data_IF_880276819907
#
_entry.id   IF_880276819907
#
_cell.length_a   1.000
_cell.length_b   1.000
_cell.length_c   1.000
_cell.angle_alpha   90.00
_cell.angle_beta   90.00
_cell.angle_gamma   90.00
#
_symmetry.space_group_name_H-M   'P 1'
#
loop_
_entity.id
_entity.type
_entity.pdbx_description
1 polymer ?
#
# COMPACT_ATOMS: atom_id res chain seq x y z
N UNK A 1 -7.45 -2.36 16.43
CA UNK A 1 -8.42 -3.14 17.30
C UNK A 1 -8.28 -4.19 16.84
N UNK A 2 -8.10 -5.58 18.51
CA UNK A 2 -7.35 -6.75 18.14
C UNK A 2 -8.59 -7.39 17.03
N UNK A 3 -7.78 -8.32 16.75
CA UNK A 3 -8.92 -9.24 15.63
C UNK A 3 -10.12 -10.08 16.40
N UNK A 4 -11.55 -10.58 15.99
CA UNK A 4 -11.71 -11.41 16.64
C UNK A 4 -11.54 -12.46 17.11
N UNK A 5 -12.37 -13.66 18.73
CA UNK A 5 -10.95 -14.16 19.34
C UNK A 5 -11.64 -15.66 18.29
N UNK A 6 -12.70 -15.51 17.61
CA UNK A 6 -12.63 -16.85 16.36
C UNK A 6 -11.96 -16.63 15.10
N UNK A 7 -11.57 -15.55 14.53
CA UNK A 7 -10.63 -15.39 13.94
C UNK A 7 -9.38 -15.97 13.77
N UNK A 8 -8.69 -15.90 15.30
CA UNK A 8 -7.72 -15.62 15.92
C UNK A 8 -6.71 -17.56 15.40
N UNK A 9 -7.64 -18.28 15.31
CA UNK A 9 -7.62 -19.81 15.29
C UNK A 9 -7.37 -20.30 13.82
N UNK A 10 -7.98 -19.23 13.09
CA UNK A 10 -8.07 -20.02 10.99
C UNK A 10 -7.04 -18.77 10.37
N UNK A 11 -6.06 -17.71 11.34
CA UNK A 11 -4.97 -17.43 10.77
C UNK A 11 -3.54 -18.89 9.93
N UNK A 12 -3.71 -19.89 11.15
CA UNK A 12 -2.94 -20.49 10.48
C UNK A 12 -3.49 -21.63 9.68
N UNK A 13 -4.95 -22.18 9.79
CA UNK A 13 -5.27 -22.46 8.18
C UNK A 13 -5.65 -22.17 6.95
N UNK A 14 -5.71 -20.82 6.82
CA UNK A 14 -5.11 -20.25 5.63
C UNK A 14 -4.21 -20.22 5.49
N UNK A 15 -2.91 -20.09 6.12
CA UNK A 15 -1.38 -20.42 5.94
C UNK A 15 -1.61 -21.78 5.03
N UNK A 16 -1.83 -22.87 5.73
CA UNK A 16 -2.04 -24.33 5.45
C UNK A 16 -2.82 -24.65 4.52
N UNK A 17 -4.19 -23.83 4.09
CA UNK A 17 -4.84 -23.66 2.64
C UNK A 17 -3.65 -23.76 1.51
N UNK A 18 -3.15 -22.25 1.49
CA UNK A 18 -2.31 -21.37 0.58
C UNK A 18 -1.14 -22.23 -0.10
N UNK A 19 -0.47 -23.29 1.03
CA UNK A 19 0.60 -24.35 0.98
C UNK A 19 -0.15 -25.63 0.41
N UNK A 20 -1.34 -25.85 0.55
CA UNK A 20 -1.94 -27.06 -0.06
C UNK A 20 -2.22 -26.89 -1.54
N UNK A 21 -2.17 -25.68 -1.96
CA UNK A 21 -2.71 -25.02 -3.40
C UNK A 21 -1.16 -24.56 -4.29
N UNK A 22 0.03 -25.27 -3.07
CA UNK A 22 1.10 -25.04 -4.14
C UNK A 22 1.55 -23.38 -4.38
N UNK A 23 1.11 -22.43 -3.44
CA UNK A 23 1.28 -21.45 -3.70
C UNK A 23 2.27 -20.78 -2.47
N UNK A 24 3.22 -20.18 -3.36
CA UNK A 24 4.17 -19.85 -1.87
C UNK A 24 3.17 -18.75 -0.66
N UNK A 25 3.93 -19.07 0.30
CA UNK A 25 3.21 -18.75 1.86
C UNK A 25 4.48 -17.89 2.23
N UNK A 26 4.80 -17.03 2.62
CA UNK A 26 6.04 -16.23 2.92
C UNK A 26 5.85 -15.16 4.57
N UNK A 27 6.25 -15.83 5.33
CA UNK A 27 5.94 -14.67 6.36
C UNK A 27 7.24 -14.52 7.42
N UNK A 28 8.06 -13.24 8.41
CA UNK A 28 9.18 -13.05 8.59
C UNK A 28 8.75 -12.05 9.67
N UNK A 29 9.26 -12.96 10.99
CA UNK A 29 9.02 -12.43 12.32
C UNK A 29 9.69 -10.68 12.45
N UNK A 30 8.87 -10.05 12.69
CA UNK A 30 9.70 -8.49 12.94
C UNK A 30 9.05 -7.99 11.98
N UNK A 31 8.67 -8.10 11.18
CA UNK A 31 8.02 -7.41 9.86
C UNK A 31 6.51 -7.74 9.31
N UNK A 32 6.13 -6.55 8.88
CA UNK A 32 4.36 -6.41 8.22
C UNK A 32 4.61 -7.37 6.91
N UNK A 33 3.42 -7.36 6.88
CA UNK A 33 3.16 -7.96 5.19
C UNK A 33 3.53 -7.03 4.38
N UNK A 34 3.73 -5.59 4.15
CA UNK A 34 3.55 -5.01 3.38
C UNK A 34 5.15 -4.08 3.04
N UNK A 35 5.91 -4.72 4.21
CA UNK A 35 7.39 -4.99 3.92
C UNK A 35 7.50 -5.76 3.14
N UNK A 36 7.66 -7.26 3.20
CA UNK A 36 7.73 -8.20 2.13
C UNK A 36 6.93 -7.93 0.89
N UNK A 37 5.81 -7.39 1.35
CA UNK A 37 5.01 -6.71 -0.63
C UNK A 37 6.14 -6.21 -0.96
N UNK A 38 6.90 -5.13 -0.58
CA UNK A 38 6.97 -4.31 -1.40
C UNK A 38 8.48 -4.88 -1.59
N UNK A 39 9.08 -5.53 -0.53
CA UNK A 39 10.37 -6.11 -1.08
C UNK A 39 10.41 -7.22 -2.14
N UNK A 40 8.95 -8.01 -2.26
CA UNK A 40 9.35 -9.18 -3.25
C UNK A 40 8.61 -8.69 -4.58
N UNK A 41 8.01 -7.21 -4.59
CA UNK A 41 7.71 -6.20 -5.72
C UNK A 41 8.90 -6.14 -6.53
N UNK A 42 9.58 -5.26 -5.73
CA UNK A 42 10.62 -4.83 -6.11
C UNK A 42 12.17 -5.48 -6.67
N UNK A 43 12.24 -6.31 -6.24
CA UNK A 43 12.97 -7.65 -6.57
C UNK A 43 12.77 -8.11 -7.89
N UNK A 44 11.19 -8.70 -8.09
CA UNK A 44 10.93 -9.18 -9.36
C UNK A 44 10.62 -7.94 -10.45
N UNK A 45 10.28 -6.69 -9.91
CA UNK A 45 10.41 -5.95 -11.25
C UNK A 45 12.16 -5.91 -11.51
N UNK A 46 13.05 -5.17 -10.76
CA UNK A 46 14.12 -5.51 -10.99
C UNK A 46 14.85 -6.59 -11.69
N UNK A 47 14.31 -8.03 -11.52
CA UNK A 47 14.71 -8.74 -12.40
C UNK A 47 14.33 -8.98 -13.85
N UNK A 48 13.66 -8.09 -14.04
CA UNK A 48 12.54 -7.74 -15.14
C UNK A 48 10.84 -8.51 -15.78
N UNK A 49 10.65 -8.54 -13.92
CA UNK A 49 9.22 -9.47 -13.53
C UNK A 49 8.49 -7.90 -14.06
N UNK A 50 7.17 -8.51 -14.32
CA UNK A 50 5.72 -7.58 -14.17
C UNK A 50 5.31 -7.99 -12.85
N UNK A 51 4.84 -7.18 -12.02
CA UNK A 51 4.05 -7.95 -10.60
C UNK A 51 2.75 -6.89 -10.25
N UNK A 52 1.47 -8.00 -10.07
CA UNK A 52 0.61 -7.76 -9.64
C UNK A 52 0.39 -7.87 -8.40
N UNK A 53 -0.06 -6.74 -7.68
CA UNK A 53 -0.21 -6.85 -6.03
C UNK A 53 -1.85 -6.98 -5.82
N UNK A 54 -2.13 -7.88 -5.50
CA UNK A 54 -3.65 -7.90 -5.25
C UNK A 54 -3.95 -7.55 -3.68
N UNK A 55 -4.63 -6.01 -3.60
CA UNK A 55 -4.97 -5.91 -2.39
C UNK A 55 -6.24 -4.55 -2.59
N UNK A 56 -6.45 -4.49 -1.46
CA UNK A 56 -7.37 -2.86 -1.48
C UNK A 56 -7.09 -1.98 -1.17
N UNK A 57 -5.35 -2.21 -0.16
CA UNK A 57 -5.09 -1.30 1.21
C UNK A 57 -4.37 -0.05 -0.03
N UNK A 58 -4.44 0.64 0.05
CA UNK A 58 -4.18 2.39 -0.33
C UNK A 58 -2.75 2.73 0.07
N UNK A 59 -1.95 1.89 1.59
CA UNK A 59 -0.37 2.32 1.18
C UNK A 59 0.11 1.40 0.65
N UNK A 60 0.14 0.46 -0.03
CA UNK A 60 0.76 -0.36 -1.31
C UNK A 60 0.31 0.30 -2.57
N UNK A 61 -0.41 1.53 -2.59
CA UNK A 61 -0.28 2.08 -3.95
C UNK A 61 0.96 3.19 -4.25
N UNK A 62 1.88 3.20 -3.14
CA UNK A 62 3.16 3.68 -3.35
C UNK A 62 4.03 3.28 -4.61
N UNK A 63 3.58 1.76 -4.12
CA UNK A 63 4.65 0.53 -4.66
C UNK A 63 4.05 0.58 -6.48
N UNK A 64 3.09 1.20 -6.68
CA UNK A 64 2.49 1.31 -7.92
C UNK A 64 3.32 2.27 -9.69
N UNK A 65 3.81 1.36 -10.35
CA UNK A 65 4.89 2.40 -11.45
C UNK A 65 5.83 0.93 -11.90
N UNK A 66 6.43 1.48 -12.76
CA UNK A 66 7.65 0.52 -13.52
C UNK A 66 7.65 -0.87 -14.03
N UNK A 67 6.39 -1.56 -13.96
CA UNK A 67 6.14 -3.01 -13.96
C UNK A 67 5.53 -3.41 -12.85
N UNK A 68 4.99 -2.69 -11.98
CA UNK A 68 4.10 -2.83 -10.93
C UNK A 68 2.48 -2.13 -11.07
N UNK A 69 1.70 -3.07 -10.80
CA UNK A 69 0.52 -2.36 -10.75
C UNK A 69 -0.58 -2.97 -9.44
N UNK A 70 -1.53 -2.49 -8.91
CA UNK A 70 -2.51 -3.12 -8.12
C UNK A 70 -3.78 -3.86 -8.72
N UNK A 71 -4.65 -4.15 -8.07
CA UNK A 71 -5.78 -5.03 -8.17
C UNK A 71 -6.49 -5.07 -7.17
N UNK A 72 -7.64 -4.04 -6.86
CA UNK A 72 -8.10 -4.35 -5.93
C UNK A 72 -9.85 -5.12 -6.29
N UNK A 73 -9.64 -6.75 -5.97
CA UNK A 73 -10.38 -8.08 -6.56
C UNK A 73 -11.79 -7.43 -5.76
N UNK A 74 -11.99 -6.81 -4.97
CA UNK A 74 -13.26 -6.71 -4.03
C UNK A 74 -13.96 -5.50 -5.23
N UNK A 75 -13.50 -4.57 -5.39
CA UNK A 75 -14.27 -3.95 -6.90
C UNK A 75 -13.82 -3.94 -8.10
N UNK A 76 -12.99 -5.03 -7.86
CA UNK A 76 -12.87 -5.77 -9.70
C UNK A 76 -12.41 -4.59 -10.07
N UNK A 77 -11.17 -4.10 -10.05
CA UNK A 77 -10.70 -2.84 -10.59
C UNK A 77 -8.88 -2.91 -10.19
N UNK A 78 -8.55 -2.37 -11.62
CA UNK A 78 -6.87 -2.13 -11.64
C UNK A 78 -6.61 -0.97 -11.42
N UNK A 79 -5.12 -0.56 -11.07
CA UNK A 79 -5.02 0.42 -10.19
C UNK A 79 -3.55 0.45 -10.92
N UNK A 80 -3.29 1.06 -11.85
CA UNK A 80 -2.41 1.80 -12.07
C UNK A 80 -1.73 3.35 -11.73
N UNK A 81 -0.44 3.79 -12.67
CA UNK A 81 0.08 5.43 -11.91
C UNK A 81 -1.53 6.64 -11.87
N UNK A 82 -2.82 5.92 -12.90
CA UNK A 82 -3.73 6.99 -13.22
C UNK A 82 -4.26 7.22 -11.89
N UNK A 83 -4.71 5.43 -11.77
CA UNK A 83 -5.82 5.18 -10.99
C UNK A 83 -5.02 5.76 -9.25
N UNK A 84 -3.72 5.78 -9.13
CA UNK A 84 -3.44 6.04 -7.72
C UNK A 84 -3.27 7.42 -7.51
N UNK A 85 -3.16 8.26 -8.88
CA UNK A 85 -3.53 9.77 -8.92
C UNK A 85 -5.59 10.19 -8.69
N UNK A 86 -6.03 9.58 -9.38
CA UNK A 86 -7.52 9.41 -8.80
C UNK A 86 -8.23 9.58 -7.60
N UNK A 87 -7.36 8.89 -6.87
CA UNK A 87 -7.25 8.27 -5.00
C UNK A 87 -6.64 9.17 -4.20
N UNK A 88 -5.29 9.76 -4.60
CA UNK A 88 -4.48 10.41 -3.64
C UNK A 88 -4.16 11.98 -4.35
N UNK A 89 -4.38 12.40 -5.43
CA UNK A 89 -4.68 13.41 -6.06
C UNK A 89 -3.15 13.75 -6.97
N UNK A 90 -2.27 13.01 -6.59
CA UNK A 90 -0.36 12.83 -6.40
C UNK A 90 -0.07 11.54 -7.65
N UNK A 91 0.76 11.47 -8.04
CA UNK A 91 1.29 10.09 -8.49
C UNK A 91 2.11 8.98 -7.23
N UNK A 92 2.24 7.95 -7.40
CA UNK A 92 2.55 7.05 -6.70
C UNK A 92 3.82 7.47 -5.33
N UNK A 93 4.93 8.11 -6.56
CA UNK A 93 6.43 8.48 -5.84
C UNK A 93 5.72 9.38 -4.91
N UNK A 94 4.93 10.26 -4.81
CA UNK A 94 4.54 11.37 -3.23
C UNK A 94 3.01 10.84 -2.94
N UNK A 95 2.90 9.57 -2.87
CA UNK A 95 2.22 9.08 -2.15
C UNK A 95 2.55 9.19 -0.36
N UNK A 96 3.48 8.66 -0.14
CA UNK A 96 4.18 8.78 1.27
C UNK A 96 4.25 10.32 1.82
N UNK A 97 4.72 11.34 0.82
CA UNK A 97 4.56 12.86 0.66
C UNK A 97 3.03 13.24 1.68
N UNK A 98 2.03 12.70 0.89
CA UNK A 98 0.46 12.93 1.08
C UNK A 98 0.27 12.08 2.44
N UNK A 99 0.69 11.25 2.86
CA UNK A 99 0.32 10.42 3.82
C UNK A 99 1.02 11.18 5.23
N UNK A 100 2.07 11.71 4.81
CA UNK A 100 2.64 11.88 6.24
C UNK A 100 2.31 13.13 6.98
N UNK A 101 1.50 14.25 5.45
CA UNK A 101 0.98 15.32 5.96
C UNK A 101 -0.81 15.35 6.45
N UNK A 102 -1.17 14.51 5.66
CA UNK A 102 -2.58 13.89 5.71
C UNK A 102 -2.84 12.91 7.36
N UNK A 103 -3.57 13.58 8.02
CA UNK A 103 -4.06 12.34 9.29
C UNK A 103 -4.80 10.97 8.85
N UNK A 104 -3.70 9.67 9.47
CA UNK A 104 -4.65 8.88 9.38
C UNK A 104 -5.24 8.00 10.88
N UNK A 105 -6.49 8.36 11.24
CA UNK A 105 -7.03 7.03 12.10
C UNK A 105 -7.13 5.65 12.38
N UNK A 106 -6.68 5.37 10.97
CA UNK A 106 -6.57 4.05 11.08
C UNK A 106 -5.01 3.47 11.46
N UNK A 107 -4.13 3.55 10.89
CA UNK A 107 -3.00 3.19 11.53
C UNK A 107 -2.30 4.50 12.66
N UNK A 108 -2.89 5.38 12.91
CA UNK A 108 -2.53 6.01 13.87
C UNK A 108 -1.37 7.54 13.76
N UNK A 109 -1.64 7.65 12.51
CA UNK A 109 -0.71 8.94 11.80
C UNK A 109 -1.18 9.92 12.22
N UNK A 110 -0.54 11.00 12.78
CA UNK A 110 -1.36 12.54 13.48
C UNK A 110 -1.50 13.20 11.90
N UNK A 111 -0.90 13.15 11.35
CA UNK A 111 -0.52 14.34 10.47
C UNK A 111 -0.31 15.43 10.68
N UNK A 112 -0.61 16.66 9.52
CA UNK A 112 -0.56 18.12 10.30
C UNK A 112 -2.36 18.44 10.72
N UNK A 113 -2.78 19.35 11.69
CA UNK A 113 -4.07 19.51 11.76
C UNK A 113 -4.55 19.77 11.01
N UNK A 114 -6.23 19.78 10.65
CA UNK A 114 -6.94 20.18 9.64
C UNK A 114 -6.33 19.96 8.28
N UNK A 115 -5.62 19.26 8.09
CA UNK A 115 -4.70 19.05 6.41
C UNK A 115 -5.66 17.57 6.14
N UNK A 116 -6.04 17.09 5.51
CA UNK A 116 -6.81 15.75 4.73
C UNK A 116 -6.37 15.45 3.70
N UNK A 117 -6.12 14.08 2.80
CA UNK A 117 -5.77 14.15 1.57
C UNK A 117 -5.88 15.02 0.76
N UNK A 118 -6.65 15.79 0.03
CA UNK A 118 -6.80 16.68 -0.64
C UNK A 118 -6.35 18.06 -0.26
N UNK A 119 -5.73 18.66 0.62
CA UNK A 119 -5.26 19.74 0.85
C UNK A 119 -3.62 19.27 1.44
N UNK A 120 -3.63 17.76 1.29
CA UNK A 120 -1.85 17.57 1.04
C UNK A 120 -1.72 17.34 -0.06
N UNK A 121 -2.59 16.97 -1.13
CA UNK A 121 -2.20 16.78 -2.32
C UNK A 121 -1.88 18.01 -3.32
N UNK A 122 -2.75 19.02 -2.44
CA UNK A 122 -2.64 20.08 -3.44
C UNK A 122 -1.14 21.00 -3.16
N UNK A 123 -0.80 20.96 -1.48
CA UNK A 123 0.53 21.62 -1.00
C UNK A 123 1.65 20.92 -1.94
N UNK A 124 1.33 19.43 -1.82
CA UNK A 124 2.63 18.43 -2.30
C UNK A 124 3.01 19.05 -3.77
N UNK A 125 1.58 19.30 -4.50
CA UNK A 125 1.52 19.33 -6.06
C UNK A 125 2.08 20.92 -6.38
N UNK A 126 1.61 21.98 -5.44
CA UNK A 126 2.20 23.02 -5.50
C UNK A 126 3.82 22.99 -5.01
N UNK A 127 4.00 22.36 -4.12
CA UNK A 127 5.52 22.64 -3.74
C UNK A 127 6.84 21.54 -3.95
N UNK A 128 6.16 20.42 -4.48
CA UNK A 128 6.92 19.22 -5.17
C UNK A 128 7.39 18.10 -4.34
N UNK A 129 6.99 18.24 -2.71
CA UNK A 129 7.20 17.10 -1.82
C UNK A 129 7.32 17.73 -0.24
N UNK A 130 7.46 17.24 0.65
CA UNK A 130 7.21 17.21 1.77
C UNK A 130 8.72 18.38 2.57
N UNK A 131 9.64 17.65 1.97
CA UNK A 131 10.91 18.95 2.16
C UNK A 131 11.01 20.06 1.57
N UNK A 132 10.24 20.35 0.72
CA UNK A 132 10.22 21.67 -0.07
C UNK A 132 8.81 22.13 0.83
N UNK A 133 8.22 21.71 1.45
CA UNK A 133 7.07 22.37 1.91
C UNK A 133 7.78 22.80 3.47
N UNK A 134 8.52 22.16 3.96
CA UNK A 134 8.95 22.30 5.76
C UNK A 134 10.25 23.72 5.78
#
# INVERSE_FOLDING_TARGET
PPAPEDLVPQFPLTREATKAFNIACEEMEGFEADDMIATLAFRARDAGGRVTIISSDKDLMQLVGDGIEMYDAMKNKRIDRQGVFEKFGVYPDRVIDVQALASDSVDNVPGAPGIGIKTAATLINEFGDLDELL
#
